data_IF_273677130249
#
_entry.id   IF_273677130249
#
_cell.length_a   1.000
_cell.length_b   1.000
_cell.length_c   1.000
_cell.angle_alpha   90.00
_cell.angle_beta   90.00
_cell.angle_gamma   90.00
#
_symmetry.space_group_name_H-M   'P 1'
#
loop_
_entity.id
_entity.type
_entity.pdbx_description
1 polymer ?
#
# COMPACT_ATOMS: atom_id res chain seq x y z
N UNK A 1 -33.27 -0.06 -29.36
CA UNK A 1 -31.98 -1.10 -29.32
C UNK A 1 -30.93 -1.30 -28.67
N UNK A 2 -30.55 -1.67 -27.84
CA UNK A 2 -29.38 -1.75 -26.92
C UNK A 2 -28.26 -2.16 -27.77
N UNK A 3 -27.24 -1.17 -28.23
CA UNK A 3 -26.27 -0.98 -28.98
C UNK A 3 -24.59 -1.84 -28.12
N UNK A 4 -24.33 -2.81 -27.45
CA UNK A 4 -23.38 -3.13 -27.03
C UNK A 4 -21.91 -2.44 -27.78
N UNK A 5 -21.55 -1.26 -27.18
CA UNK A 5 -20.02 -1.28 -28.30
C UNK A 5 -18.69 -1.44 -27.04
N UNK A 6 -18.07 -2.82 -27.76
CA UNK A 6 -16.69 -2.77 -27.61
C UNK A 6 -15.51 -1.92 -27.45
N UNK A 7 -15.27 -1.20 -26.63
CA UNK A 7 -14.04 -0.42 -26.47
C UNK A 7 -13.00 -0.80 -27.19
N UNK A 8 -12.47 -0.94 -28.80
CA UNK A 8 -11.64 -1.70 -29.23
C UNK A 8 -10.30 0.11 -29.92
N UNK A 9 -9.38 0.13 -28.79
CA UNK A 9 -8.14 0.82 -29.47
C UNK A 9 -7.32 0.30 -29.80
N UNK A 10 -7.67 0.39 -31.36
CA UNK A 10 -6.66 -0.18 -32.20
C UNK A 10 -6.81 -1.46 -32.14
N UNK A 11 -7.59 -2.09 -33.03
CA UNK A 11 -8.55 -3.81 -33.35
C UNK A 11 -7.93 -4.96 -32.25
N UNK A 12 -7.36 -4.10 -30.72
CA UNK A 12 -7.11 -5.02 -29.93
C UNK A 12 -7.98 -4.83 -28.09
N UNK A 13 -8.25 -6.02 -28.21
CA UNK A 13 -9.31 -5.78 -26.78
C UNK A 13 -8.52 -5.44 -25.97
N UNK A 14 -8.20 -4.20 -25.18
CA UNK A 14 -7.61 -3.87 -23.94
C UNK A 14 -7.93 -4.19 -22.63
N UNK A 15 -7.89 -4.99 -21.94
CA UNK A 15 -7.96 -5.48 -20.73
C UNK A 15 -7.77 -4.58 -19.91
N UNK A 16 -8.08 -3.83 -19.48
CA UNK A 16 -8.02 -2.27 -18.58
C UNK A 16 -8.03 -3.07 -17.27
N UNK A 17 -8.97 -3.79 -16.58
CA UNK A 17 -9.23 -3.97 -15.31
C UNK A 17 -7.87 -5.22 -15.06
N UNK A 18 -7.16 -5.74 -16.20
CA UNK A 18 -5.68 -6.94 -15.98
C UNK A 18 -4.48 -6.27 -15.61
N UNK A 19 -4.89 -4.58 -16.65
CA UNK A 19 -3.99 -4.02 -16.36
C UNK A 19 -3.54 -3.24 -14.87
N UNK A 20 -4.60 -2.68 -14.67
CA UNK A 20 -4.96 -2.48 -13.09
C UNK A 20 -4.50 -3.05 -12.09
N UNK A 21 -4.91 -4.45 -12.05
CA UNK A 21 -4.75 -5.46 -11.52
C UNK A 21 -3.79 -5.91 -11.52
N UNK A 22 -2.65 -5.39 -12.63
CA UNK A 22 -1.13 -6.06 -12.38
C UNK A 22 -0.18 -4.65 -11.69
N UNK A 23 -0.28 -3.69 -12.01
CA UNK A 23 -0.49 -2.15 -11.34
C UNK A 23 -0.06 -2.79 -9.93
N UNK A 24 -1.59 -3.21 -9.19
CA UNK A 24 -1.56 -3.32 -7.88
C UNK A 24 -0.80 -4.14 -7.25
N UNK A 25 -1.25 -5.24 -7.91
CA UNK A 25 0.01 -6.47 -7.85
C UNK A 25 1.50 -6.28 -7.58
N UNK A 26 1.95 -5.45 -8.49
CA UNK A 26 3.52 -5.12 -8.44
C UNK A 26 3.49 -4.07 -7.38
N UNK A 27 3.07 -2.88 -6.85
CA UNK A 27 2.85 -2.22 -5.53
C UNK A 27 3.09 -2.43 -4.55
N UNK A 28 1.86 -3.67 -4.59
CA UNK A 28 1.60 -4.06 -3.32
C UNK A 28 2.81 -5.12 -3.10
N UNK A 29 3.83 -5.87 -3.95
CA UNK A 29 4.45 -6.73 -3.75
C UNK A 29 6.05 -5.69 -3.19
N UNK A 30 6.13 -4.32 -3.66
CA UNK A 30 7.30 -3.42 -3.55
C UNK A 30 7.05 -2.77 -2.02
N UNK A 31 5.89 -2.60 -1.65
CA UNK A 31 5.35 -2.38 -0.53
C UNK A 31 5.38 -3.42 0.40
N UNK A 32 5.49 -4.71 0.62
CA UNK A 32 5.70 -5.55 1.47
C UNK A 32 6.82 -5.74 1.90
N UNK A 33 7.98 -6.16 0.65
CA UNK A 33 8.80 -5.78 0.77
C UNK A 33 9.48 -4.89 1.98
N UNK A 34 8.98 -4.06 1.26
CA UNK A 34 9.53 -2.33 2.29
C UNK A 34 9.37 -2.56 3.88
N UNK A 35 7.70 -3.03 4.20
CA UNK A 35 7.37 -3.29 5.30
C UNK A 35 8.25 -4.65 6.05
N UNK A 36 8.11 -5.72 5.17
CA UNK A 36 9.08 -6.37 5.99
C UNK A 36 10.45 -6.25 5.99
N UNK A 37 11.25 -5.60 5.45
CA UNK A 37 12.53 -4.48 6.01
C UNK A 37 12.08 -3.51 7.55
N UNK A 38 11.10 -2.71 7.24
CA UNK A 38 10.85 -2.16 8.36
C UNK A 38 10.49 -3.10 9.58
N UNK A 39 9.93 -4.32 9.61
CA UNK A 39 10.15 -5.73 10.72
C UNK A 39 11.20 -5.81 11.37
N UNK A 40 11.80 -6.48 10.65
CA UNK A 40 13.19 -6.73 10.70
C UNK A 40 14.03 -5.88 11.35
N UNK A 41 14.31 -4.63 11.10
CA UNK A 41 14.89 -3.13 11.71
C UNK A 41 14.57 -2.90 12.98
N UNK A 42 12.91 -3.09 13.06
CA UNK A 42 12.21 -2.39 14.79
C UNK A 42 12.76 -3.66 15.25
N UNK A 43 12.99 -5.35 14.85
CA UNK A 43 12.87 -5.93 15.99
C UNK A 43 15.04 -6.08 16.53
N UNK A 44 15.82 -6.16 15.40
CA UNK A 44 16.68 -5.45 15.93
C UNK A 44 17.12 -4.20 16.65
N UNK A 45 15.97 -3.21 16.55
CA UNK A 45 16.27 -2.19 17.86
C UNK A 45 15.62 -2.66 19.29
N UNK A 46 14.98 -3.44 19.54
CA UNK A 46 14.58 -3.66 20.82
C UNK A 46 15.56 -4.84 21.25
N UNK A 47 15.90 -5.60 20.15
CA UNK A 47 17.23 -5.94 20.80
C UNK A 47 18.24 -5.51 21.31
N UNK A 48 18.68 -4.30 20.51
CA UNK A 48 19.76 -2.97 20.41
C UNK A 48 19.56 -2.35 21.62
N UNK A 49 18.09 -2.13 22.46
CA UNK A 49 17.71 -1.50 23.55
C UNK A 49 18.09 -2.38 24.77
N UNK A 50 17.13 -3.59 24.72
CA UNK A 50 17.61 -4.53 25.73
C UNK A 50 18.99 -4.61 25.97
N UNK A 51 19.73 -4.54 25.49
CA UNK A 51 20.88 -5.19 25.48
C UNK A 51 21.94 -3.51 26.30
N UNK A 52 21.51 -2.55 25.69
CA UNK A 52 22.16 -1.43 26.09
C UNK A 52 21.50 -1.22 27.81
N UNK A 53 20.02 -1.38 28.12
CA UNK A 53 19.30 -1.33 29.08
C UNK A 53 19.87 -2.10 30.07
N UNK A 54 20.65 -3.79 29.51
CA UNK A 54 21.18 -4.76 30.49
C UNK A 54 22.43 -4.57 30.81
N UNK A 55 23.19 -3.52 29.85
CA UNK A 55 24.72 -3.26 30.13
C UNK A 55 24.48 -1.92 31.17
N UNK A 56 23.55 -1.28 30.73
CA UNK A 56 23.67 -0.26 32.11
C UNK A 56 23.04 0.03 33.46
N UNK A 57 23.23 -1.42 34.06
CA UNK A 57 22.77 -1.60 35.16
C UNK A 57 23.79 -1.37 36.50
N UNK A 58 24.52 -0.33 36.14
CA UNK A 58 25.02 0.32 37.20
C UNK A 58 25.81 1.66 36.70
N UNK A 59 25.51 2.27 35.82
CA UNK A 59 25.49 3.40 35.05
C UNK A 59 24.58 4.30 35.19
N UNK A 60 24.38 5.12 35.40
CA UNK A 60 23.33 6.56 35.53
C UNK A 60 23.04 7.33 33.94
N UNK A 61 23.96 7.70 33.79
CA UNK A 61 24.97 8.33 32.68
C UNK A 61 24.44 7.33 31.24
N UNK A 62 24.86 6.46 31.98
CA UNK A 62 24.96 5.06 30.62
C UNK A 62 22.76 5.40 30.02
N UNK A 63 22.32 4.83 31.41
CA UNK A 63 20.83 4.90 31.14
C UNK A 63 20.12 5.73 31.06
N UNK A 64 20.59 7.15 31.04
CA UNK A 64 20.33 8.03 29.76
C UNK A 64 19.82 7.75 28.29
N UNK A 65 21.74 7.75 28.51
CA UNK A 65 21.27 7.42 26.92
C UNK A 65 20.61 6.42 25.84
N UNK A 66 20.65 5.32 26.90
CA UNK A 66 19.84 4.39 26.27
C UNK A 66 18.29 4.76 26.36
N UNK A 67 17.92 5.66 27.36
CA UNK A 67 16.40 6.27 27.16
C UNK A 67 15.78 7.39 26.05
N UNK A 68 16.71 7.87 25.55
CA UNK A 68 16.86 8.57 24.35
C UNK A 68 16.65 7.93 23.08
N UNK A 69 17.45 6.65 23.11
CA UNK A 69 17.41 6.07 22.26
C UNK A 69 16.19 4.70 21.93
N UNK A 70 15.67 4.67 22.95
CA UNK A 70 14.63 3.85 23.29
C UNK A 70 13.36 4.74 22.67
N UNK A 71 13.42 6.49 23.40
CA UNK A 71 12.31 7.11 23.04
C UNK A 71 12.19 7.42 21.60
N UNK A 72 13.64 7.32 21.19
CA UNK A 72 13.38 7.67 19.39
C UNK A 72 12.91 6.62 18.56
N UNK A 73 13.45 5.34 18.88
CA UNK A 73 13.16 4.11 18.15
C UNK A 73 11.32 3.66 18.85
N UNK A 74 11.00 4.14 19.80
CA UNK A 74 9.39 3.55 19.94
C UNK A 74 8.63 4.94 20.44
N UNK A 75 8.96 5.58 21.02
CA UNK A 75 7.94 6.81 20.83
C UNK A 75 7.93 6.56 22.53
N UNK A 76 8.88 6.15 23.64
CA UNK A 76 8.38 5.30 24.37
C UNK A 76 9.29 5.98 25.86
N UNK A 77 8.16 6.87 26.53
CA UNK A 77 9.30 6.83 27.91
C UNK A 77 10.05 5.25 29.06
N UNK A 78 10.46 4.95 29.33
CA UNK A 78 11.02 4.03 29.89
C UNK A 78 10.89 5.27 31.66
N UNK A 79 10.46 4.38 32.61
CA UNK A 79 10.74 5.10 33.58
C UNK A 79 12.15 5.04 34.06
N UNK A 80 12.90 6.28 34.78
CA UNK A 80 13.81 5.68 35.86
C UNK A 80 13.80 4.57 37.08
N UNK A 81 14.36 3.56 36.81
CA UNK A 81 14.73 1.93 37.32
C UNK A 81 13.41 1.46 36.79
N UNK A 82 13.52 1.42 35.43
CA UNK A 82 12.61 0.10 34.96
C UNK A 82 13.98 -0.58 33.80
N UNK A 83 14.38 -1.89 34.62
CA UNK A 83 15.52 -2.21 33.99
C UNK A 83 14.85 -3.26 32.85
N UNK A 84 13.32 -3.31 32.39
CA UNK A 84 13.17 -4.04 31.29
C UNK A 84 12.18 -3.55 30.65
N UNK A 85 12.11 -3.89 29.65
CA UNK A 85 10.52 -3.32 28.95
C UNK A 85 9.00 -3.97 29.39
N UNK A 86 7.96 -3.34 29.30
CA UNK A 86 7.19 -4.26 29.57
C UNK A 86 6.29 -5.17 27.83
N UNK A 87 6.50 -6.17 28.24
CA UNK A 87 5.82 -6.92 27.03
C UNK A 87 4.98 -5.84 25.92
N UNK A 88 4.19 -5.45 26.39
CA UNK A 88 3.16 -4.43 25.95
C UNK A 88 3.98 -3.62 25.05
N UNK A 89 4.59 -2.68 25.57
CA UNK A 89 5.44 -1.39 25.42
C UNK A 89 6.19 -2.20 23.93
N UNK A 90 7.05 -3.28 24.48
CA UNK A 90 7.52 -4.46 22.87
C UNK A 90 6.38 -4.46 21.38
N UNK A 91 5.36 -4.90 22.11
CA UNK A 91 3.87 -5.36 21.21
C UNK A 91 3.42 -4.11 20.70
N UNK A 92 3.46 -2.97 20.95
CA UNK A 92 2.99 -1.63 20.56
C UNK A 92 4.11 -1.25 19.57
N UNK A 93 5.34 -1.28 20.04
CA UNK A 93 6.37 -1.16 18.88
C UNK A 93 6.64 -1.68 17.87
N UNK A 94 6.41 -3.26 17.55
CA UNK A 94 6.13 -3.90 16.84
C UNK A 94 4.89 -3.67 15.89
N UNK A 95 3.61 -3.08 16.47
CA UNK A 95 2.00 -3.52 15.90
C UNK A 95 2.04 -2.68 14.58
N UNK A 96 2.94 -1.28 14.65
CA UNK A 96 2.60 -0.67 13.44
C UNK A 96 3.09 -1.51 12.04
N UNK A 97 4.51 -2.07 12.14
CA UNK A 97 4.97 -2.84 11.27
C UNK A 97 4.23 -4.00 10.80
N UNK A 98 3.93 -4.23 11.54
CA UNK A 98 2.82 -5.74 11.23
C UNK A 98 1.62 -5.39 11.10
N UNK A 99 0.94 -4.64 11.21
CA UNK A 99 -0.45 -3.79 10.25
C UNK A 99 -0.22 -3.54 8.89
N UNK A 100 1.00 -3.22 9.09
CA UNK A 100 1.43 -2.27 7.72
C UNK A 100 2.00 -4.11 6.61
N UNK A 101 2.41 -4.70 6.73
CA UNK A 101 2.36 -6.21 6.65
C UNK A 101 1.13 -6.94 5.95
N UNK A 102 0.27 -7.30 7.13
CA UNK A 102 -1.15 -7.39 6.97
C UNK A 102 -1.83 -6.43 5.83
N UNK A 103 -1.62 -5.17 5.92
CA UNK A 103 -2.45 -4.67 4.94
C UNK A 103 -1.94 -4.96 3.50
N UNK A 104 -0.67 -4.71 3.06
CA UNK A 104 -0.56 -5.25 1.75
C UNK A 104 -0.39 -6.74 1.35
N UNK A 105 -0.37 -7.46 2.12
CA UNK A 105 -1.13 -8.89 2.03
C UNK A 105 -2.10 -8.80 1.75
N UNK A 106 -3.39 -8.01 1.90
CA UNK A 106 -3.91 -7.88 1.71
C UNK A 106 -4.52 -7.24 0.68
N UNK A 107 -3.85 -6.12 0.35
CA UNK A 107 -3.92 -5.35 -0.88
C UNK A 107 -3.68 -6.22 -2.07
N UNK A 108 -2.25 -7.08 -1.77
CA UNK A 108 -1.73 -8.15 -3.02
C UNK A 108 -3.06 -9.28 -3.13
N UNK A 109 -4.00 -9.60 -2.40
CA UNK A 109 -4.91 -10.47 -2.17
C UNK A 109 -6.11 -9.62 -3.46
N UNK A 110 -6.08 -8.80 -2.89
CA UNK A 110 -7.08 -7.88 -3.71
C UNK A 110 -6.53 -7.61 -5.26
N UNK A 111 -5.68 -7.39 -5.49
CA UNK A 111 -4.86 -7.10 -6.83
C UNK A 111 -4.54 -8.49 -7.42
N UNK A 112 -4.71 -9.65 -6.95
CA UNK A 112 -4.86 -10.98 -7.81
C UNK A 112 -6.54 -11.48 -7.75
N UNK A 113 -7.47 -10.66 -7.20
CA UNK A 113 -8.72 -10.82 -7.50
C UNK A 113 -8.99 -9.87 -8.75
N UNK A 114 -8.57 -8.94 -8.97
CA UNK A 114 -8.86 -7.65 -9.75
C UNK A 114 -7.97 -8.41 -11.12
N UNK A 115 -6.55 -9.17 -11.15
CA UNK A 115 -6.09 -9.32 -12.27
C UNK A 115 -6.75 -10.78 -12.78
N UNK A 116 -7.15 -11.58 -11.87
CA UNK A 116 -8.13 -12.64 -12.30
C UNK A 116 -9.40 -12.42 -12.91
N UNK A 117 -10.45 -11.64 -12.55
CA UNK A 117 -11.37 -10.76 -13.15
C UNK A 117 -11.90 -10.36 -14.57
N UNK A 118 -11.74 -11.80 -15.46
CA UNK A 118 -11.60 -11.70 -16.84
C UNK A 118 -12.82 -11.54 -17.37
N UNK A 119 -14.16 -11.62 -16.65
CA UNK A 119 -15.43 -11.25 -17.21
C UNK A 119 -16.27 -10.26 -16.75
N UNK A 120 -15.57 -8.57 -16.40
CA UNK A 120 -16.05 -8.07 -16.44
C UNK A 120 -15.58 -6.73 -17.88
N UNK A 121 -15.88 -6.78 -18.84
CA UNK A 121 -16.62 -6.29 -19.97
C UNK A 121 -17.33 -5.41 -19.52
N UNK A 122 -17.21 -3.75 -19.20
CA UNK A 122 -18.08 -2.83 -18.86
C UNK A 122 -18.28 -2.24 -20.01
N UNK A 123 -19.84 -2.16 -20.72
CA UNK A 123 -20.31 -1.62 -21.49
C UNK A 123 -19.85 -0.12 -21.56
N UNK A 124 -19.43 0.57 -22.21
CA UNK A 124 -18.95 2.20 -22.15
C UNK A 124 -19.87 2.65 -22.90
N UNK A 125 -20.64 2.86 -22.40
CA UNK A 125 -22.22 3.35 -23.30
C UNK A 125 -21.15 5.20 -24.02
N UNK A 126 -20.43 4.79 -25.28
CA UNK A 126 -20.35 6.27 -25.25
C UNK A 126 -21.67 6.91 -26.13
N UNK A 127 -22.02 7.76 -25.51
CA UNK A 127 -23.22 8.68 -26.39
C UNK A 127 -22.20 9.39 -27.87
N UNK A 128 -22.31 8.60 -28.79
CA UNK A 128 -22.16 9.17 -29.92
C UNK A 128 -22.92 9.65 -30.42
N UNK A 129 -22.79 11.16 -30.39
CA UNK A 129 -22.97 12.54 -30.76
C UNK A 129 -23.54 12.47 -32.18
N UNK A 130 -24.08 11.71 -32.92
CA UNK A 130 -24.51 12.35 -34.73
C UNK A 130 -24.60 13.27 -34.73
N UNK A 131 -23.44 14.24 -35.16
CA UNK A 131 -23.32 15.65 -35.63
C UNK A 131 -24.32 15.37 -37.68
N UNK A 132 -25.13 15.76 -37.17
CA UNK A 132 -26.61 15.58 -38.53
C UNK A 132 -25.83 16.94 -39.37
N UNK A 133 -25.09 16.20 -40.43
CA UNK A 133 -24.48 16.90 -41.29
C UNK A 133 -25.68 16.95 -42.27
N UNK A 134 -26.15 18.79 -41.81
CA UNK A 134 -27.07 19.22 -42.97
C UNK A 134 -26.46 19.07 -44.57
N UNK A 135 -26.70 18.43 -45.08
CA UNK A 135 -26.60 18.61 -46.89
C UNK A 135 -26.92 19.70 -47.16
N UNK A 136 -25.67 20.89 -47.03
CA UNK A 136 -26.17 22.00 -48.29
C UNK A 136 -27.05 21.57 -49.29
N UNK A 137 -28.59 21.93 -49.60
CA UNK A 137 -29.01 21.04 -50.90
C UNK A 137 -28.97 22.88 -51.92
N UNK A 138 -28.00 23.18 -52.60
CA UNK A 138 -28.16 24.37 -53.78
C UNK A 138 -29.26 24.44 -54.23
N UNK A 139 -30.35 25.20 -54.08
CA UNK A 139 -31.59 25.07 -55.50
C UNK A 139 -30.96 26.51 -56.12
N UNK A 140 -30.68 25.61 -57.55
CA UNK A 140 -30.42 26.34 -58.65
C UNK A 140 -31.93 26.88 -59.16
N UNK A 141 -31.40 28.44 -58.79
CA UNK A 141 -32.98 28.87 -59.28
C UNK A 141 -32.84 29.38 -61.01
N UNK A 142 -34.03 28.46 -61.46
CA UNK A 142 -34.37 28.65 -62.68
C UNK A 142 -34.57 30.30 -63.41
#
# INVERSE_FOLDING_TARGET
MRRIILFRLGARDVHLPKLFGAFIMLAATLMLLHSLTGMFDSWENVKAVHACIDAANSNTIAFEACQTQAFDAFGILLRANQFRLTDLQVAFGLLDNVAAVFFWVAALIVGMVFYRSWRLTLPIEENVMEMKSKRFSPRMKK
#
